data_IF_100369815178
#
_entry.id   IF_100369815178
#
_cell.length_a   1.000
_cell.length_b   1.000
_cell.length_c   1.000
_cell.angle_alpha   90.00
_cell.angle_beta   90.00
_cell.angle_gamma   90.00
#
_symmetry.space_group_name_H-M   'P 1'
#
loop_
_entity.id
_entity.type
_entity.pdbx_description
1 polymer ?
#
# COMPACT_ATOMS: atom_id res chain seq x y z
N UNK A 1 -21.37 -15.18 31.08
CA UNK A 1 -20.68 -15.27 30.12
C UNK A 1 -20.52 -15.59 28.72
N UNK A 2 -20.77 -17.01 28.94
CA UNK A 2 -20.64 -18.09 27.52
C UNK A 2 -22.15 -17.98 26.60
N UNK A 3 -22.66 -17.19 27.13
CA UNK A 3 -24.12 -16.53 25.73
C UNK A 3 -23.58 -15.17 24.90
N UNK A 4 -22.82 -14.49 25.69
CA UNK A 4 -22.32 -13.27 25.13
C UNK A 4 -21.60 -13.09 23.52
N UNK A 5 -20.34 -14.84 23.94
CA UNK A 5 -19.11 -14.17 23.25
C UNK A 5 -20.09 -14.86 21.50
N UNK A 6 -21.12 -15.64 21.57
CA UNK A 6 -21.99 -16.22 20.59
C UNK A 6 -22.81 -14.80 19.54
N UNK A 7 -23.08 -14.09 20.83
CA UNK A 7 -23.78 -12.62 20.01
C UNK A 7 -22.85 -12.30 19.60
N UNK A 8 -22.01 -11.72 19.78
CA UNK A 8 -20.49 -10.86 19.37
C UNK A 8 -20.33 -11.88 18.37
N UNK A 9 -20.08 -12.92 18.28
CA UNK A 9 -19.63 -14.24 16.86
C UNK A 9 -20.68 -14.01 15.83
N UNK A 10 -21.88 -13.89 15.85
CA UNK A 10 -22.85 -13.72 15.28
C UNK A 10 -22.98 -12.59 14.61
N UNK A 11 -22.63 -11.27 15.56
CA UNK A 11 -22.64 -9.82 14.44
C UNK A 11 -21.66 -9.52 13.80
N UNK A 12 -20.02 -10.06 14.09
CA UNK A 12 -19.40 -10.02 12.72
C UNK A 12 -19.39 -10.66 12.10
N UNK A 13 -19.79 -12.12 12.09
CA UNK A 13 -20.27 -12.78 10.76
C UNK A 13 -21.61 -12.02 9.83
N UNK A 14 -22.59 -11.48 10.65
CA UNK A 14 -23.38 -10.75 9.67
C UNK A 14 -22.35 -9.39 9.21
N UNK A 15 -21.75 -8.79 9.86
CA UNK A 15 -21.19 -7.48 9.42
C UNK A 15 -20.58 -7.86 7.96
N UNK A 16 -19.68 -9.40 7.90
CA UNK A 16 -19.11 -9.37 6.60
C UNK A 16 -20.20 -9.71 6.06
N UNK A 17 -21.29 -10.30 6.20
CA UNK A 17 -21.93 -10.38 4.90
C UNK A 17 -22.58 -9.82 3.58
N UNK A 18 -22.54 -8.06 4.19
CA UNK A 18 -23.18 -7.02 3.21
C UNK A 18 -21.91 -6.82 2.62
N UNK A 19 -21.41 -7.64 1.60
CA UNK A 19 -20.81 -7.45 0.46
C UNK A 19 -21.12 -6.09 -0.83
N UNK A 20 -21.01 -4.46 -0.14
CA UNK A 20 -21.20 -4.11 -1.59
C UNK A 20 -20.51 -4.15 -2.98
N UNK A 21 -21.28 -5.05 -3.87
CA UNK A 21 -20.45 -4.76 -5.05
C UNK A 21 -20.74 -3.55 -5.85
N UNK A 22 -20.24 -2.74 -5.92
CA UNK A 22 -19.46 -1.09 -6.47
C UNK A 22 -18.57 -1.73 -7.36
N UNK A 23 -19.19 -2.06 -8.48
CA UNK A 23 -18.11 -2.22 -9.63
C UNK A 23 -17.48 -0.84 -9.75
N UNK A 24 -16.10 -1.20 -9.79
CA UNK A 24 -15.64 0.55 -10.13
C UNK A 24 -15.34 1.41 -8.92
N UNK A 25 -15.31 1.20 -7.82
CA UNK A 25 -15.49 2.17 -6.93
C UNK A 25 -14.20 1.74 -5.90
N UNK A 26 -13.44 0.56 -6.42
CA UNK A 26 -12.03 0.47 -5.31
C UNK A 26 -11.58 1.51 -5.37
N UNK A 27 -11.16 1.99 -3.99
CA UNK A 27 -10.33 3.19 -3.88
C UNK A 27 -8.60 2.69 -3.49
N UNK A 28 -8.43 3.66 -3.81
CA UNK A 28 -6.67 3.46 -4.09
C UNK A 28 -6.01 2.34 -4.47
N UNK A 29 -6.63 2.13 -5.86
CA UNK A 29 -6.60 1.31 -6.85
C UNK A 29 -4.65 1.12 -6.90
N UNK A 30 -4.34 2.04 -6.86
CA UNK A 30 -2.44 2.25 -7.15
C UNK A 30 -1.51 1.42 -6.11
N UNK A 31 -2.28 0.92 -4.99
CA UNK A 31 -1.91 0.31 -3.81
C UNK A 31 -1.98 -1.13 -4.15
N UNK A 32 -2.08 -1.57 -5.21
CA UNK A 32 -2.27 -2.68 -5.70
C UNK A 32 -1.18 -3.25 -7.12
N UNK A 33 -0.42 -1.95 -7.36
CA UNK A 33 0.83 -2.38 -8.00
C UNK A 33 1.80 -2.60 -7.06
N UNK A 34 2.38 -3.85 -7.61
CA UNK A 34 3.60 -4.62 -6.87
C UNK A 34 4.87 -3.97 -6.22
N UNK A 35 5.57 -3.90 -5.32
CA UNK A 35 6.40 -3.04 -5.52
C UNK A 35 8.09 -4.33 -5.11
N UNK A 36 8.98 -3.85 -5.81
CA UNK A 36 10.08 -4.78 -5.77
C UNK A 36 10.49 -5.41 -7.01
N UNK A 37 11.50 -6.00 -7.80
CA UNK A 37 11.79 -6.55 -9.02
C UNK A 37 11.71 -7.66 -8.47
N UNK A 38 11.62 -8.42 -7.38
CA UNK A 38 12.00 -9.63 -6.32
C UNK A 38 10.70 -10.14 -6.55
N UNK A 39 9.87 -9.64 -5.80
CA UNK A 39 7.99 -9.83 -5.27
C UNK A 39 7.56 -9.90 -7.22
N UNK A 40 7.84 -9.03 -7.82
CA UNK A 40 7.32 -8.99 -9.49
C UNK A 40 8.06 -10.07 -10.37
N UNK A 41 9.04 -10.68 -9.93
CA UNK A 41 9.50 -11.60 -10.92
C UNK A 41 8.98 -12.86 -10.07
N UNK A 42 8.57 -12.91 -9.24
CA UNK A 42 8.06 -14.00 -8.12
C UNK A 42 6.62 -13.76 -8.65
N UNK A 43 5.97 -13.26 -9.47
CA UNK A 43 4.46 -13.15 -9.71
C UNK A 43 3.66 -12.91 -8.42
N UNK A 44 4.40 -12.22 -7.23
CA UNK A 44 3.92 -11.38 -6.56
C UNK A 44 3.41 -11.98 -5.16
N UNK A 45 3.66 -13.63 -5.28
CA UNK A 45 3.96 -14.84 -4.66
C UNK A 45 5.16 -14.10 -3.65
N UNK A 46 4.97 -12.77 -2.53
CA UNK A 46 6.57 -12.45 -1.85
C UNK A 46 5.78 -12.69 -0.31
N UNK A 47 4.69 -12.18 -0.03
CA UNK A 47 3.96 -11.73 1.51
C UNK A 47 4.46 -12.37 2.38
N UNK A 48 5.21 -14.39 1.98
CA UNK A 48 5.52 -15.07 3.27
C UNK A 48 7.23 -15.02 3.26
N UNK A 49 8.01 -14.60 2.55
CA UNK A 49 9.18 -14.17 2.63
C UNK A 49 10.27 -13.16 2.30
N UNK A 50 9.19 -11.83 2.43
CA UNK A 50 9.60 -10.34 2.22
C UNK A 50 10.34 -10.32 3.58
N UNK A 51 11.73 -10.26 3.45
CA UNK A 51 12.57 -9.64 4.30
C UNK A 51 13.27 -8.38 4.01
N UNK A 52 13.21 -7.76 3.31
CA UNK A 52 13.48 -6.56 2.84
C UNK A 52 12.82 -5.28 3.03
N UNK A 53 12.91 -3.65 3.04
CA UNK A 53 12.42 -2.57 2.79
C UNK A 53 11.29 -2.60 1.68
N UNK A 54 10.83 -3.64 1.29
CA UNK A 54 9.88 -4.22 0.43
C UNK A 54 8.89 -4.48 1.27
N UNK A 55 9.09 -5.45 2.43
CA UNK A 55 7.85 -6.30 3.80
C UNK A 55 7.17 -4.98 4.40
N UNK A 56 7.12 -3.44 4.10
CA UNK A 56 6.53 -2.68 4.65
C UNK A 56 5.66 -2.60 3.59
N UNK A 57 5.25 -3.17 2.26
CA UNK A 57 4.22 -3.31 1.64
C UNK A 57 3.83 -4.66 1.44
N UNK A 58 4.69 -5.53 1.37
CA UNK A 58 4.21 -7.02 1.13
C UNK A 58 3.45 -7.75 2.47
N UNK A 59 4.20 -7.47 3.67
CA UNK A 59 3.98 -8.21 4.58
C UNK A 59 4.54 -7.33 5.92
N UNK A 60 3.80 -6.46 6.92
CA UNK A 60 4.88 -5.52 7.73
C UNK A 60 5.43 -6.56 8.58
N UNK A 61 5.10 -7.74 9.24
CA UNK A 61 5.95 -8.45 10.09
C UNK A 61 6.98 -8.83 9.43
N UNK A 62 7.50 -8.85 8.19
CA UNK A 62 8.87 -9.17 7.59
C UNK A 62 10.06 -8.08 8.16
N UNK A 63 9.87 -6.93 8.17
CA UNK A 63 10.43 -5.78 8.58
C UNK A 63 11.20 -6.28 9.95
N UNK A 64 10.40 -7.11 10.96
CA UNK A 64 10.76 -7.30 12.28
C UNK A 64 12.90 -8.28 11.73
N UNK A 65 12.33 -9.09 10.84
CA UNK A 65 13.87 -9.67 9.82
C UNK A 65 15.00 -8.91 9.26
N UNK A 66 14.74 -7.99 9.24
CA UNK A 66 15.66 -6.64 9.01
C UNK A 66 16.48 -6.26 10.11
N UNK A 67 17.74 -6.38 10.38
CA UNK A 67 18.59 -6.06 11.32
C UNK A 67 19.49 -4.71 10.47
N UNK A 68 19.47 -4.56 9.59
CA UNK A 68 20.34 -3.23 9.06
C UNK A 68 19.60 -2.23 8.60
N UNK A 69 20.44 -1.21 8.30
CA UNK A 69 19.41 0.35 8.34
C UNK A 69 19.68 0.05 6.46
N UNK A 70 18.21 0.13 5.95
CA UNK A 70 18.73 0.01 4.52
C UNK A 70 17.08 1.26 3.95
N UNK A 71 18.21 2.07 2.80
CA UNK A 71 17.26 2.76 1.90
C UNK A 71 16.89 1.97 0.59
N UNK A 72 15.95 1.47 0.30
CA UNK A 72 15.08 1.23 -1.17
C UNK A 72 14.63 2.38 -2.06
N UNK A 73 14.58 2.04 -3.58
CA UNK A 73 14.19 3.14 -4.28
C UNK A 73 13.78 2.31 -5.36
N UNK A 74 12.39 2.12 -5.65
CA UNK A 74 12.27 1.50 -6.79
C UNK A 74 11.31 2.38 -7.63
N UNK A 75 11.90 2.47 -8.95
CA UNK A 75 11.06 3.20 -10.36
C UNK A 75 10.93 2.12 -11.52
N UNK A 76 9.58 2.24 -12.06
CA UNK A 76 8.84 1.58 -12.77
C UNK A 76 8.06 2.58 -13.57
N UNK A 77 8.54 2.62 -15.19
CA UNK A 77 7.34 3.53 -16.18
C UNK A 77 6.84 2.28 -16.42
N UNK A 78 4.93 2.78 -16.29
CA UNK A 78 3.70 1.57 -16.91
C UNK A 78 3.11 2.11 -17.60
N UNK A 79 2.14 1.28 -17.70
CA UNK A 79 1.29 1.69 -18.70
C UNK A 79 1.00 3.76 -19.21
N UNK A 80 0.92 3.70 -20.26
CA UNK A 80 0.21 5.34 -20.67
C UNK A 80 0.94 5.89 -20.38
N UNK A 81 2.55 5.81 -20.05
CA UNK A 81 3.29 7.18 -19.65
C UNK A 81 3.43 7.52 -18.12
N UNK A 82 2.49 6.22 -17.21
CA UNK A 82 2.44 6.84 -15.64
C UNK A 82 3.79 6.05 -15.10
N UNK A 83 3.96 6.92 -14.28
CA UNK A 83 5.25 7.06 -13.33
C UNK A 83 4.70 5.97 -11.90
N UNK A 84 5.31 4.72 -11.74
CA UNK A 84 5.15 4.59 -10.16
C UNK A 84 6.72 4.35 -9.55
N UNK A 85 6.61 5.10 -8.35
CA UNK A 85 7.66 5.42 -7.75
C UNK A 85 7.84 4.82 -5.86
N UNK A 86 8.56 4.11 -5.60
CA UNK A 86 8.40 3.92 -4.40
C UNK A 86 9.74 3.73 -3.87
N UNK A 87 9.79 4.67 -2.49
CA UNK A 87 10.67 4.72 -2.27
C UNK A 87 10.66 4.16 -0.31
N UNK A 88 11.82 3.53 0.14
CA UNK A 88 11.85 2.76 1.45
C UNK A 88 13.18 2.82 2.33
N UNK A 89 13.02 3.23 3.64
CA UNK A 89 13.46 3.64 4.50
C UNK A 89 13.51 2.87 5.81
N UNK A 90 14.33 1.98 6.33
CA UNK A 90 14.51 1.04 6.67
C UNK A 90 15.16 1.37 8.37
N UNK A 91 14.71 0.88 9.34
CA UNK A 91 15.66 1.96 10.71
C UNK A 91 15.61 0.35 12.12
N UNK A 92 16.37 -0.40 12.28
CA UNK A 92 15.96 -1.10 13.21
C UNK A 92 16.58 -0.54 14.77
N UNK A 93 15.61 -0.27 15.65
CA UNK A 93 15.72 0.41 16.15
C UNK A 93 16.76 -0.62 17.58
N UNK A 94 16.65 -2.06 17.95
CA UNK A 94 17.27 -3.56 18.34
C UNK A 94 16.88 -4.58 17.78
N UNK A 95 17.50 -5.72 17.89
CA UNK A 95 17.81 -6.84 17.66
C UNK A 95 16.14 -7.93 17.44
N UNK A 96 15.19 -6.87 18.19
CA UNK A 96 13.77 -7.55 17.48
C UNK A 96 13.12 -6.48 17.18
N UNK A 97 13.20 -5.49 16.50
CA UNK A 97 11.83 -4.87 16.65
C UNK A 97 12.91 -3.14 15.74
N UNK A 98 11.82 -3.19 14.38
CA UNK A 98 12.54 -2.31 13.44
C UNK A 98 11.28 -1.19 12.79
N UNK A 99 11.77 -0.61 12.76
CA UNK A 99 10.84 1.38 12.56
C UNK A 99 11.53 0.97 10.93
N UNK A 100 9.68 1.69 9.76
CA UNK A 100 10.01 1.57 8.06
C UNK A 100 9.08 2.75 7.99
N UNK A 101 9.63 3.33 6.95
CA UNK A 101 8.51 4.72 6.36
C UNK A 101 8.93 4.60 5.02
N UNK A 102 7.72 4.11 4.56
CA UNK A 102 7.97 4.59 2.95
C UNK A 102 6.96 5.45 2.71
N UNK A 103 7.28 5.57 0.99
CA UNK A 103 6.54 6.71 0.15
C UNK A 103 6.06 5.99 -1.09
N UNK A 104 4.81 5.72 -1.50
CA UNK A 104 4.35 5.18 -2.86
C UNK A 104 3.74 6.59 -3.77
N UNK A 105 4.38 6.63 -5.30
CA UNK A 105 3.78 7.54 -5.78
C UNK A 105 3.16 6.66 -7.28
N UNK A 106 2.53 7.23 -7.82
CA UNK A 106 2.30 7.53 -9.00
C UNK A 106 1.10 8.35 -9.85
N UNK A 107 2.27 8.79 -10.68
CA UNK A 107 2.56 10.10 -11.58
C UNK A 107 1.93 9.82 -12.87
N UNK A 108 1.30 11.29 -13.63
CA UNK A 108 1.01 10.88 -14.97
C UNK A 108 1.52 12.83 -15.30
N UNK A 109 2.05 12.04 -16.04
CA UNK A 109 2.12 13.65 -17.30
C UNK A 109 0.52 14.22 -17.37
N UNK A 110 1.10 15.50 -18.35
CA UNK A 110 0.12 16.29 -18.70
C UNK A 110 -0.36 15.33 -19.35
N UNK A 111 -2.17 14.73 -20.16
CA UNK A 111 -3.01 14.86 -20.86
C UNK A 111 -3.92 16.10 -21.48
N UNK A 112 -4.16 16.23 -22.48
CA UNK A 112 -5.01 16.65 -23.55
C UNK A 112 -6.35 16.75 -22.87
N UNK A 113 -7.49 17.53 -22.84
CA UNK A 113 -8.90 17.35 -22.47
C UNK A 113 -8.91 17.20 -24.04
N UNK A 114 -10.13 16.14 -24.57
CA UNK A 114 -10.48 15.99 -25.65
C UNK A 114 -12.27 16.45 -25.42
N UNK A 115 -13.05 17.45 -26.27
CA UNK A 115 -14.11 17.02 -26.30
C UNK A 115 -14.83 16.40 -27.50
N UNK A 116 -16.39 15.99 -27.57
CA UNK A 116 -16.94 15.67 -28.66
C UNK A 116 -16.43 17.14 -29.54
N UNK A 117 -16.87 16.44 -30.96
CA UNK A 117 -16.49 17.36 -31.72
C UNK A 117 -15.05 19.23 -32.07
N UNK A 118 -14.78 18.82 -30.53
CA UNK A 118 -13.75 19.74 -30.50
C UNK A 118 -12.58 19.01 -29.97
N UNK A 119 -11.13 18.39 -30.65
CA UNK A 119 -9.90 17.72 -30.64
C UNK A 119 -9.08 18.16 -29.82
N UNK A 120 -9.36 19.55 -29.86
CA UNK A 120 -8.12 20.60 -29.70
C UNK A 120 -8.56 21.79 -28.39
N UNK A 121 -8.87 21.38 -27.34
CA UNK A 121 -9.18 22.25 -26.59
C UNK A 121 -8.74 23.34 -25.46
N UNK A 122 -7.33 23.04 -26.09
CA UNK A 122 -5.79 23.70 -25.24
C UNK A 122 -6.25 23.49 -23.23
N UNK A 123 -7.21 22.76 -23.42
CA UNK A 123 -7.06 22.50 -22.00
C UNK A 123 -6.54 20.89 -21.74
N UNK A 124 -5.99 21.34 -20.14
CA UNK A 124 -4.65 19.80 -19.69
C UNK A 124 -4.98 19.45 -18.21
N UNK A 125 -5.17 18.04 -18.16
CA UNK A 125 -5.29 17.64 -16.65
C UNK A 125 -4.09 16.72 -16.58
N UNK A 126 -3.48 16.37 -14.88
CA UNK A 126 -2.89 15.62 -14.48
C UNK A 126 -3.24 14.73 -13.40
N UNK A 127 -3.45 14.25 -13.01
CA UNK A 127 -3.34 12.98 -12.07
C UNK A 127 -2.16 12.26 -10.83
N UNK A 128 -2.28 12.76 -9.60
CA UNK A 128 -1.14 11.93 -9.24
C UNK A 128 -1.64 11.72 -7.95
N UNK A 129 -1.44 10.09 -7.33
CA UNK A 129 -1.84 9.38 -6.40
C UNK A 129 -0.55 9.08 -5.46
N UNK A 130 -0.46 9.70 -4.05
CA UNK A 130 0.62 9.48 -3.41
C UNK A 130 0.00 8.69 -1.87
N UNK A 131 0.77 8.00 -1.20
CA UNK A 131 0.95 7.54 -0.14
C UNK A 131 2.34 7.41 0.55
N UNK A 132 2.04 8.21 1.80
CA UNK A 132 3.06 7.78 2.76
C UNK A 132 2.46 6.49 4.16
N UNK A 133 3.33 6.15 4.47
CA UNK A 133 3.28 5.21 5.51
C UNK A 133 4.34 5.26 6.58
N UNK A 134 3.92 4.42 7.72
CA UNK A 134 5.02 4.23 8.66
C UNK A 134 4.68 2.52 9.51
N UNK A 135 5.85 1.70 9.37
CA UNK A 135 5.85 0.60 9.67
C UNK A 135 6.24 0.77 11.09
N UNK A 136 6.09 -0.33 11.83
CA UNK A 136 6.42 -0.63 13.09
C UNK A 136 6.24 -2.61 13.27
N UNK A 137 7.78 -3.19 12.88
CA UNK A 137 7.16 -4.62 13.46
C UNK A 137 8.62 -4.73 14.31
N UNK A 138 7.69 -6.19 14.99
CA UNK A 138 9.26 -6.82 16.35
C UNK A 138 8.77 -8.38 16.61
N UNK A 139 9.66 -9.14 16.95
CA UNK A 139 10.16 -10.14 17.15
C UNK A 139 9.01 -10.50 18.46
N UNK A 140 8.13 -11.49 18.34
CA UNK A 140 7.39 -11.69 20.31
C UNK A 140 8.23 -12.87 20.67
N UNK A 141 8.84 -13.93 19.56
CA UNK A 141 9.48 -15.15 19.52
C UNK A 141 9.88 -15.12 18.26
N UNK A 142 11.33 -16.26 18.93
CA UNK A 142 12.15 -16.59 17.64
C UNK A 142 11.70 -17.17 16.46
N UNK A 143 10.17 -17.54 16.08
CA UNK A 143 9.40 -17.88 15.33
C UNK A 143 8.16 -17.48 15.18
N UNK A 144 7.84 -15.77 15.37
CA UNK A 144 6.69 -15.40 15.45
C UNK A 144 6.83 -14.05 15.80
N UNK A 145 6.62 -13.11 14.55
CA UNK A 145 6.61 -11.77 14.45
C UNK A 145 5.60 -10.94 14.05
N UNK A 146 4.91 -9.88 14.75
CA UNK A 146 4.12 -9.07 14.40
C UNK A 146 4.51 -7.91 13.91
N UNK A 147 3.88 -7.29 12.72
CA UNK A 147 3.80 -5.49 12.18
C UNK A 147 2.32 -5.15 11.76
N UNK A 148 2.66 -3.60 12.07
CA UNK A 148 1.47 -2.57 11.94
C UNK A 148 1.96 -1.63 10.70
N UNK A 149 1.43 -1.34 9.85
CA UNK A 149 1.40 -0.28 9.10
C UNK A 149 0.28 0.76 8.82
N UNK A 150 0.74 1.43 8.99
CA UNK A 150 -0.33 3.02 9.10
C UNK A 150 0.19 3.87 8.34
N UNK A 151 -1.09 4.23 6.72
CA UNK A 151 -0.67 4.94 5.53
C UNK A 151 -2.01 5.93 5.59
N UNK A 152 -1.63 6.89 5.47
CA UNK A 152 -2.16 8.11 4.75
C UNK A 152 -2.13 8.09 2.71
N UNK A 153 -3.07 8.67 2.54
CA UNK A 153 -3.70 8.06 1.43
C UNK A 153 -3.82 9.39 0.56
N UNK A 154 -3.55 9.60 -0.42
CA UNK A 154 -4.01 11.20 -1.30
C UNK A 154 -3.98 10.57 -2.90
N UNK A 155 -5.11 11.04 -2.71
CA UNK A 155 -5.19 10.84 -4.91
C UNK A 155 -5.98 11.98 -5.32
N UNK A 156 -5.39 12.31 -7.01
CA UNK A 156 -6.01 13.56 -7.42
C UNK A 156 -5.81 13.58 -8.34
N UNK A 157 -6.48 14.33 -9.17
CA UNK A 157 -7.11 14.08 -10.84
C UNK A 157 -7.77 15.15 -11.62
N UNK A 158 -7.20 16.46 -11.66
CA UNK A 158 -7.79 17.39 -12.58
C UNK A 158 -7.60 18.16 -11.46
N UNK A 159 -9.45 18.61 -10.83
CA UNK A 159 -9.19 19.59 -9.74
C UNK A 159 -10.06 19.04 -8.67
N UNK A 160 -9.83 17.48 -8.34
CA UNK A 160 -10.82 16.56 -7.50
C UNK A 160 -9.33 15.96 -6.50
N UNK A 161 -9.66 16.26 -5.55
CA UNK A 161 -8.67 15.40 -4.56
C UNK A 161 -9.77 14.43 -3.34
N UNK A 162 -9.00 13.17 -3.03
CA UNK A 162 -9.72 12.47 -2.18
C UNK A 162 -8.57 12.51 -1.26
N UNK A 163 -8.60 12.04 -0.31
CA UNK A 163 -7.71 11.43 0.67
C UNK A 163 -8.40 10.50 2.06
N UNK A 164 -7.34 9.54 2.55
CA UNK A 164 -8.11 8.21 3.14
C UNK A 164 -6.89 7.81 4.32
N UNK A 165 -7.30 7.14 4.87
CA UNK A 165 -6.44 6.51 6.18
C UNK A 165 -6.39 5.02 5.68
N UNK A 166 -5.40 4.06 5.60
CA UNK A 166 -5.35 2.63 5.73
C UNK A 166 -4.21 2.11 6.83
N UNK A 167 -5.26 0.71 7.79
CA UNK A 167 -4.23 0.21 8.61
C UNK A 167 -4.20 -1.11 7.90
N UNK A 168 -2.69 -1.74 8.28
CA UNK A 168 -2.22 -3.30 7.47
C UNK A 168 -1.91 -3.61 8.91
N UNK A 169 -1.95 -5.00 9.43
CA UNK A 169 -1.52 -6.16 9.90
C UNK A 169 -0.76 -7.06 9.06
N UNK A 170 0.32 -7.42 10.28
CA UNK A 170 0.89 -8.68 9.26
C UNK A 170 1.37 -9.71 10.08
N UNK A 171 1.87 -11.08 10.01
CA UNK A 171 2.23 -11.94 11.14
C UNK A 171 3.47 -13.05 10.22
#
# INVERSE_FOLDING_TARGET
>A
MRENYKIIFTLVLIASAYGVNKTGTTSAKFLSIGVGSNAVGMGGAYTAVADDATAMYWNPAGLSFHDTKEIYFNHANWIADISFDYFGLTLPLNPRSTLGFNITSVTMDEMEVTRYGNENTGETFKAADYAIASTYAMDLTDRFSIGINGKFIQQSIANSHARGFAIDFGT
#
